data_IF_074859162879
#
_entry.id   IF_074859162879
#
_cell.length_a   1.000
_cell.length_b   1.000
_cell.length_c   1.000
_cell.angle_alpha   90.00
_cell.angle_beta   90.00
_cell.angle_gamma   90.00
#
_symmetry.space_group_name_H-M   'P 1'
#
loop_
_entity.id
_entity.type
_entity.pdbx_description
1 polymer ?
#
# COMPACT_ATOMS: atom_id res chain seq x y z
N UNK A 1 0.43 7.83 -2.07
CA UNK A 1 1.52 8.34 -2.53
C UNK A 1 2.14 8.99 -3.13
N UNK A 2 3.37 9.59 -2.06
CA UNK A 2 3.86 10.73 -3.04
C UNK A 2 3.11 11.98 -2.59
N UNK A 3 1.86 12.16 -1.73
CA UNK A 3 1.21 13.01 -1.20
C UNK A 3 1.80 13.51 0.52
N UNK A 4 0.99 14.51 1.43
CA UNK A 4 1.58 14.70 2.85
C UNK A 4 0.70 14.03 3.72
N UNK A 5 0.79 13.18 4.66
CA UNK A 5 0.14 12.15 6.10
C UNK A 5 -0.96 12.85 6.24
N UNK A 6 -1.22 14.37 5.94
CA UNK A 6 -3.18 14.89 5.96
C UNK A 6 -3.62 14.03 5.23
N UNK A 7 -3.43 13.48 4.15
CA UNK A 7 -4.76 12.26 3.60
C UNK A 7 -4.70 11.40 4.41
N UNK A 8 -4.35 11.37 5.14
CA UNK A 8 -4.60 9.92 6.62
C UNK A 8 -5.70 10.58 7.22
N UNK A 9 -6.06 11.44 7.79
CA UNK A 9 -7.51 12.13 8.16
C UNK A 9 -8.16 12.44 7.46
N UNK A 10 -8.27 12.55 5.72
CA UNK A 10 -9.10 12.44 4.65
C UNK A 10 -9.62 11.15 4.40
N UNK A 11 -8.74 9.99 4.60
CA UNK A 11 -9.23 8.78 4.37
C UNK A 11 -9.86 8.08 6.04
N UNK A 12 -9.69 8.54 6.98
CA UNK A 12 -10.47 8.19 8.02
C UNK A 12 -12.15 8.93 7.99
N UNK A 13 -12.01 9.78 7.12
CA UNK A 13 -13.56 10.03 7.12
C UNK A 13 -14.76 9.63 6.21
N UNK A 14 -13.94 9.03 5.11
CA UNK A 14 -14.43 8.33 3.96
C UNK A 14 -14.47 6.71 4.57
N UNK A 15 -13.45 6.09 5.23
CA UNK A 15 -13.69 4.67 5.12
C UNK A 15 -14.64 4.13 6.24
N UNK A 16 -14.59 5.28 7.35
CA UNK A 16 -15.07 4.86 9.17
C UNK A 16 -14.34 3.88 9.62
N UNK A 17 -13.17 3.43 9.49
CA UNK A 17 -12.42 2.57 10.20
C UNK A 17 -11.90 3.02 11.13
N UNK A 18 -11.81 2.29 12.39
CA UNK A 18 -10.84 2.42 13.29
C UNK A 18 -9.07 2.90 12.86
N UNK A 19 -8.30 3.33 13.09
CA UNK A 19 -6.85 4.05 12.75
C UNK A 19 -6.45 3.54 14.31
N UNK A 20 -4.91 3.06 13.19
CA UNK A 20 -4.47 2.15 14.47
C UNK A 20 -2.54 3.28 13.82
N UNK A 21 -2.13 3.74 14.84
CA UNK A 21 -0.79 4.14 14.51
C UNK A 21 0.44 3.51 15.12
N UNK A 22 1.30 3.45 14.65
CA UNK A 22 2.91 2.49 15.05
C UNK A 22 3.86 3.18 14.66
N UNK A 23 5.10 3.28 15.42
CA UNK A 23 6.33 3.88 15.02
C UNK A 23 6.92 2.17 14.30
N UNK A 24 7.73 2.85 13.26
CA UNK A 24 9.00 1.92 13.12
C UNK A 24 10.37 2.72 13.24
N UNK A 25 11.30 2.14 12.98
CA UNK A 25 12.65 2.84 13.00
C UNK A 25 12.73 4.15 12.46
N UNK A 26 12.32 3.99 10.94
CA UNK A 26 12.29 5.06 10.33
C UNK A 26 11.22 5.52 9.04
N UNK A 27 10.04 5.40 10.09
CA UNK A 27 8.74 5.33 9.64
C UNK A 27 7.92 5.22 10.63
N UNK A 28 6.51 5.64 10.32
CA UNK A 28 5.32 5.66 10.46
C UNK A 28 4.31 4.29 10.00
N UNK A 29 3.60 3.82 10.81
CA UNK A 29 2.66 2.75 9.94
C UNK A 29 1.43 3.31 10.51
N UNK A 30 0.55 4.02 9.66
CA UNK A 30 -1.16 4.20 9.46
C UNK A 30 -1.78 3.01 9.56
N UNK A 31 -2.83 2.51 10.08
CA UNK A 31 -3.37 1.25 9.70
C UNK A 31 -4.83 1.76 9.71
N UNK A 32 -5.57 1.46 8.58
CA UNK A 32 -6.69 1.67 8.56
C UNK A 32 -7.95 0.20 8.22
N UNK A 33 -8.73 0.23 8.90
CA UNK A 33 -9.88 -0.89 8.74
C UNK A 33 -10.98 -0.69 8.03
N UNK A 34 -11.29 -1.22 6.70
CA UNK A 34 -12.32 -0.96 5.91
C UNK A 34 -13.28 -1.40 6.93
N UNK A 35 -15.02 -1.04 6.57
CA UNK A 35 -16.03 -2.08 6.44
C UNK A 35 -16.13 -3.09 6.40
N UNK A 36 -15.39 -3.24 5.00
CA UNK A 36 -15.21 -4.91 4.41
C UNK A 36 -14.57 -5.72 4.85
N UNK A 37 -13.86 -5.12 5.60
CA UNK A 37 -12.56 -6.49 6.75
C UNK A 37 -11.40 -6.64 6.18
N UNK A 38 -11.16 -5.21 5.16
CA UNK A 38 -9.40 -5.33 4.48
C UNK A 38 -8.99 -4.06 5.64
N UNK A 39 -8.27 -4.82 5.82
CA UNK A 39 -6.94 -3.54 6.75
C UNK A 39 -5.43 -3.49 6.02
N UNK A 40 -5.37 -1.98 5.51
CA UNK A 40 -5.08 -1.20 4.91
C UNK A 40 -3.68 -0.47 6.10
N UNK A 41 -2.53 -1.00 6.00
CA UNK A 41 -1.41 0.00 6.20
C UNK A 41 -0.40 0.67 5.45
N UNK A 42 -0.22 2.12 5.55
CA UNK A 42 0.07 3.03 4.95
C UNK A 42 1.38 3.62 5.80
N UNK A 43 2.79 3.12 4.88
CA UNK A 43 3.90 3.92 5.43
C UNK A 43 4.76 5.09 5.02
N UNK A 44 4.62 6.24 5.99
CA UNK A 44 5.26 7.63 6.23
C UNK A 44 6.44 7.77 6.41
N UNK A 45 7.08 8.08 5.42
CA UNK A 45 8.45 8.59 5.83
C UNK A 45 8.70 9.83 7.31
N UNK A 46 10.10 10.07 7.60
CA UNK A 46 9.63 11.29 8.85
C UNK A 46 9.31 12.06 7.64
N UNK A 47 10.00 12.19 6.61
CA UNK A 47 9.14 13.61 5.74
C UNK A 47 7.89 13.69 5.46
N UNK A 48 7.05 12.77 6.11
CA UNK A 48 5.72 13.10 6.22
C UNK A 48 4.85 12.47 4.68
N UNK A 49 5.89 11.67 3.56
CA UNK A 49 5.79 11.23 2.67
C UNK A 49 5.45 9.63 2.89
N UNK A 50 4.10 9.40 2.37
CA UNK A 50 3.90 7.69 2.04
C UNK A 50 5.00 7.29 0.85
N UNK A 51 5.48 6.40 1.36
CA UNK A 51 6.49 5.61 0.17
C UNK A 51 6.41 3.81 0.24
N UNK A 52 5.06 3.08 1.16
CA UNK A 52 4.87 2.55 1.08
C UNK A 52 3.37 2.00 1.72
N UNK A 53 2.40 0.84 1.32
CA UNK A 53 0.78 0.63 1.56
C UNK A 53 1.34 -0.76 1.29
N UNK A 54 0.34 -1.71 2.52
CA UNK A 54 0.45 -3.27 2.15
C UNK A 54 -1.49 -3.06 3.01
N UNK A 55 -1.55 -4.36 2.15
CA UNK A 55 -2.85 -4.56 2.80
C UNK A 55 -3.50 -6.30 3.02
N UNK A 56 -3.86 -6.70 3.98
CA UNK A 56 -4.75 -7.78 3.97
C UNK A 56 -6.13 -8.04 4.13
N UNK A 57 -6.99 -8.98 3.47
CA UNK A 57 -8.54 -8.77 3.64
C UNK A 57 -9.30 -9.88 2.40
N UNK A 58 -10.43 -10.22 2.27
CA UNK A 58 -11.04 -10.73 1.57
C UNK A 58 -10.86 -10.22 0.09
N UNK A 59 -10.72 -9.15 -0.26
CA UNK A 59 -10.80 -8.15 -1.37
C UNK A 59 -9.44 -7.06 -1.53
N UNK A 60 -8.63 -6.72 -2.42
CA UNK A 60 -7.87 -5.85 -2.35
C UNK A 60 -8.65 -4.47 -2.32
N UNK A 61 -8.06 -3.37 -1.53
CA UNK A 61 -8.32 -2.07 -1.50
C UNK A 61 -8.24 -1.48 -2.83
N UNK A 62 -9.33 -0.29 -3.06
CA UNK A 62 -9.12 0.57 -3.69
C UNK A 62 -7.60 1.06 -4.12
N UNK A 63 -6.93 0.88 -4.74
CA UNK A 63 -5.50 1.32 -4.67
C UNK A 63 -5.05 2.62 -5.29
N UNK A 64 -6.34 3.23 -6.21
CA UNK A 64 -6.16 4.76 -6.71
C UNK A 64 -6.10 5.43 -5.89
N UNK A 65 -6.50 5.89 -4.19
CA UNK A 65 -5.96 6.67 -3.43
C UNK A 65 -4.52 6.56 -2.69
N UNK A 66 -3.94 5.13 -2.70
CA UNK A 66 -2.85 5.14 -1.75
C UNK A 66 -1.71 5.27 -3.14
N UNK A 67 -2.38 4.40 -4.25
CA UNK A 67 -1.04 4.98 -5.46
C UNK A 67 -1.26 6.32 -6.24
N UNK A 68 -1.89 7.18 -5.60
CA UNK A 68 -2.19 8.53 -6.32
C UNK A 68 -1.72 8.25 -8.20
N UNK A 69 -0.50 9.33 -8.15
CA UNK A 69 0.06 9.52 -9.67
C UNK A 69 0.77 8.19 -10.42
N UNK A 70 1.31 7.31 -9.48
CA UNK A 70 1.23 5.84 -9.81
C UNK A 70 0.70 4.80 -10.46
N UNK A 71 -0.68 5.10 -9.72
CA UNK A 71 -1.70 3.92 -9.92
C UNK A 71 -1.88 4.06 -11.78
N UNK A 72 -1.52 4.98 -12.44
CA UNK A 72 -1.60 4.66 -14.18
C UNK A 72 -0.87 3.82 -14.51
N UNK A 73 0.53 4.10 -14.14
CA UNK A 73 1.35 2.80 -14.50
C UNK A 73 1.22 1.87 -14.05
N UNK A 74 1.02 1.53 -12.83
CA UNK A 74 0.42 0.02 -11.89
C UNK A 74 -0.22 -0.14 -12.99
N UNK A 75 -1.77 0.07 -13.58
CA UNK A 75 -2.51 -0.16 -13.94
C UNK A 75 -2.42 -0.90 -15.53
N UNK A 76 -1.74 0.16 -16.10
CA UNK A 76 -0.77 -0.40 -17.64
C UNK A 76 -0.35 -1.65 -17.44
N UNK A 77 1.02 -1.72 -16.42
CA UNK A 77 1.66 -2.56 -15.85
C UNK A 77 1.00 -4.10 -15.92
N UNK A 78 -0.46 -3.90 -14.45
CA UNK A 78 -1.25 -5.03 -14.63
C UNK A 78 -2.06 -5.68 -15.00
N UNK A 79 -2.49 -4.91 -16.09
CA UNK A 79 -3.10 -4.95 -17.41
C UNK A 79 -2.62 -6.40 -18.49
N UNK A 80 -1.22 -5.88 -18.48
CA UNK A 80 -0.26 -6.92 -19.09
C UNK A 80 -0.21 -8.39 -18.29
N UNK A 81 -0.35 -8.60 -17.00
CA UNK A 81 -0.10 -9.70 -16.16
C UNK A 81 -1.06 -10.30 -16.34
N UNK A 82 -1.07 -11.46 -17.04
CA UNK A 82 -2.09 -12.79 -17.36
C UNK A 82 -2.16 -13.34 -15.52
N UNK A 83 -3.74 -13.28 -15.67
CA UNK A 83 -4.23 -14.28 -14.43
C UNK A 83 -3.67 -15.62 -14.39
N UNK A 84 -2.70 -15.97 -12.97
CA UNK A 84 -2.06 -16.89 -13.42
C UNK A 84 -2.22 -17.65 -11.68
N UNK A 85 -2.43 -18.95 -11.54
CA UNK A 85 -2.37 -19.35 -9.94
C UNK A 85 -1.23 -19.01 -8.82
N UNK A 86 -0.20 -17.87 -9.30
CA UNK A 86 0.69 -17.68 -8.78
C UNK A 86 0.35 -16.02 -7.96
N UNK A 87 1.15 -15.73 -6.97
CA UNK A 87 1.74 -14.70 -6.86
C UNK A 87 1.74 -13.15 -7.79
N UNK A 88 0.61 -12.18 -7.80
CA UNK A 88 1.14 -11.04 -8.76
C UNK A 88 2.28 -10.17 -8.33
N UNK A 89 2.97 -10.05 -9.11
CA UNK A 89 4.07 -9.42 -8.95
C UNK A 89 4.22 -8.64 -10.00
N UNK A 90 4.12 -7.26 -9.87
CA UNK A 90 4.03 -5.70 -11.38
C UNK A 90 5.06 -4.98 -10.52
N UNK A 91 6.07 -5.38 -11.59
CA UNK A 91 7.19 -4.28 -11.48
C UNK A 91 7.44 -3.33 -11.92
N UNK A 92 7.49 -1.72 -11.89
CA UNK A 92 7.65 -0.63 -12.85
C UNK A 92 8.76 0.14 -12.65
N UNK A 93 8.98 0.85 -13.52
CA UNK A 93 10.11 1.76 -13.49
C UNK A 93 10.10 2.44 -11.81
N UNK A 94 8.85 2.67 -11.47
CA UNK A 94 8.68 3.34 -10.84
C UNK A 94 8.34 2.52 -9.43
N UNK A 95 7.15 1.93 -9.47
CA UNK A 95 6.43 1.43 -8.28
C UNK A 95 6.51 -0.51 -8.33
N UNK A 96 6.79 -1.27 -6.94
CA UNK A 96 6.55 -2.37 -7.26
C UNK A 96 5.08 -3.32 -6.61
N UNK A 97 4.54 -3.54 -7.35
CA UNK A 97 3.52 -4.06 -6.59
C UNK A 97 3.34 -5.69 -6.47
N UNK A 98 3.03 -6.61 -5.03
CA UNK A 98 2.96 -7.53 -4.73
C UNK A 98 1.61 -8.22 -3.77
N UNK A 99 0.84 -8.91 -4.96
CA UNK A 99 -0.16 -9.38 -4.31
C UNK A 99 0.03 -10.87 -4.23
N UNK A 100 -0.72 -11.77 -3.01
CA UNK A 100 -0.40 -13.35 -2.78
C UNK A 100 -1.67 -13.65 -2.17
N UNK A 101 -1.77 -14.75 -2.11
CA UNK A 101 -2.85 -15.54 -0.88
C UNK A 101 -3.61 -16.12 -1.51
N UNK A 102 -5.03 -16.56 -1.21
CA UNK A 102 -6.23 -17.32 -0.89
C UNK A 102 -7.07 -16.22 -1.08
N UNK A 103 -8.32 -17.19 -1.60
CA UNK A 103 -9.63 -16.37 -1.65
C UNK A 103 -9.73 -16.23 -0.43
N UNK A 104 -10.33 -14.83 0.17
CA UNK A 104 -10.98 -14.17 1.47
C UNK A 104 -9.21 -13.88 2.44
N UNK A 105 -8.63 -14.45 2.23
CA UNK A 105 -7.09 -13.64 2.56
C UNK A 105 -5.92 -13.37 1.88
N UNK A 106 -6.58 -12.82 0.64
CA UNK A 106 -5.34 -11.80 0.13
C UNK A 106 -4.31 -10.93 0.49
N UNK A 107 -3.15 -10.58 0.50
CA UNK A 107 -2.36 -9.98 1.16
C UNK A 107 -1.56 -9.34 -0.04
N UNK A 108 -1.23 -8.01 0.04
CA UNK A 108 -0.45 -7.78 -1.02
C UNK A 108 0.21 -6.56 -0.51
N UNK A 109 1.19 -5.97 -1.05
CA UNK A 109 2.33 -4.45 -0.85
C UNK A 109 2.27 -3.66 -2.47
N UNK A 110 2.52 -2.72 -1.69
CA UNK A 110 3.08 -1.61 -2.97
C UNK A 110 3.77 -0.73 -2.49
N UNK A 111 5.49 -0.26 -3.14
CA UNK A 111 6.19 0.77 -2.46
C UNK A 111 6.78 1.04 -4.07
N UNK A 112 7.40 2.68 -3.53
CA UNK A 112 7.95 3.44 -5.01
C UNK A 112 9.66 3.19 -4.11
N UNK A 113 10.39 2.59 -4.53
CA UNK A 113 12.29 2.16 -4.34
C UNK A 113 12.66 3.23 -4.03
N UNK A 114 12.57 4.41 -4.78
CA UNK A 114 12.87 5.83 -4.87
C UNK A 114 12.57 6.36 -3.28
N UNK A 115 11.09 6.30 -2.71
CA UNK A 115 11.39 6.79 -1.84
C UNK A 115 10.84 6.51 -0.24
N UNK A 116 11.81 5.18 -0.43
CA UNK A 116 12.14 3.90 0.85
C UNK A 116 13.47 5.43 1.96
N UNK A 117 12.88 5.57 2.61
CA UNK A 117 13.98 6.00 3.54
C UNK A 117 15.11 5.26 3.56
N UNK A 118 16.52 6.02 4.26
CA UNK A 118 17.45 5.79 4.46
C UNK A 118 17.10 4.99 5.46
N UNK A 119 18.23 3.44 5.55
CA UNK A 119 18.04 2.06 6.45
C UNK A 119 16.08 1.74 6.50
N UNK A 120 15.51 2.10 5.56
CA UNK A 120 14.64 0.98 5.49
C UNK A 120 14.78 0.02 4.65
N UNK A 121 14.39 -0.92 4.82
CA UNK A 121 14.42 -2.31 3.65
C UNK A 121 12.52 -2.67 2.95
N UNK A 122 12.79 -3.13 1.69
CA UNK A 122 11.45 -3.54 1.57
C UNK A 122 10.65 -4.98 2.12
N UNK A 123 11.73 -5.34 3.51
CA UNK A 123 11.12 -6.62 3.77
C UNK A 123 10.36 -6.20 5.13
N UNK A 124 10.77 -4.28 5.66
CA UNK A 124 10.23 -3.61 6.47
C UNK A 124 8.45 -3.65 5.99
N UNK A 125 8.30 -3.97 5.18
CA UNK A 125 6.93 -3.56 4.24
C UNK A 125 5.92 -5.37 4.31
N UNK A 126 4.99 -5.31 5.05
CA UNK A 126 4.22 -6.37 5.74
C UNK A 126 2.96 -6.46 5.42
#
# INVERSE_FOLDING_TARGET
MGGPADSVAADQTRMGGHLASSKGPNFTVEQVSTSSGTVVNEYVSPAGTVFAVSWRGPRPPDLSQPLGSYFAEYQAAAAQVRPQRRPLKVTTGTVVVEAAGHMRDLRGRAYVPSLIPAGVTADDIQ
#
